data_IF_023164490286
#
_entry.id   IF_023164490286
#
_cell.length_a   1.000
_cell.length_b   1.000
_cell.length_c   1.000
_cell.angle_alpha   90.00
_cell.angle_beta   90.00
_cell.angle_gamma   90.00
#
_symmetry.space_group_name_H-M   'P 1'
#
loop_
_entity.id
_entity.type
_entity.pdbx_description
1 polymer ?
#
# COMPACT_ATOMS: atom_id res chain seq x y z
N UNK A 1 -32.47 -5.29 27.27
CA UNK A 1 -31.58 -6.11 26.57
C UNK A 1 -30.38 -5.64 25.35
N UNK A 2 -30.10 -4.60 25.73
CA UNK A 2 -29.09 -4.01 24.57
C UNK A 2 -27.92 -2.79 25.63
N UNK A 3 -27.26 -3.75 26.35
CA UNK A 3 -25.73 -3.25 26.54
C UNK A 3 -25.44 -4.20 27.16
N UNK A 4 -23.61 -4.65 25.94
CA UNK A 4 -22.85 -5.29 26.11
C UNK A 4 -22.11 -5.60 25.10
N UNK A 5 -22.20 -5.47 24.17
CA UNK A 5 -20.65 -5.79 23.09
C UNK A 5 -20.47 -4.24 22.45
N UNK A 6 -19.87 -3.69 23.25
CA UNK A 6 -18.82 -2.65 23.45
C UNK A 6 -17.65 -2.62 24.19
N UNK A 7 -16.79 -4.02 23.79
CA UNK A 7 -15.46 -4.10 24.57
C UNK A 7 -14.59 -5.14 23.38
N UNK A 8 -13.62 -3.85 23.68
CA UNK A 8 -11.93 -4.31 22.29
C UNK A 8 -12.28 -4.02 20.94
N UNK A 9 -12.69 -2.91 20.70
CA UNK A 9 -11.32 -2.46 20.07
C UNK A 9 -10.06 -2.60 19.90
N UNK A 10 -9.73 -3.79 19.82
CA UNK A 10 -8.62 -4.87 19.80
C UNK A 10 -7.61 -4.05 18.73
N UNK A 11 -6.76 -3.49 19.44
CA UNK A 11 -5.12 -2.98 18.50
C UNK A 11 -5.36 -4.74 17.30
N UNK A 12 -5.48 -4.43 16.24
CA UNK A 12 -5.64 -5.58 15.34
C UNK A 12 -3.89 -5.96 15.41
N UNK A 13 -3.83 -7.20 15.82
CA UNK A 13 -2.70 -8.29 16.29
C UNK A 13 -2.07 -8.42 14.98
N UNK A 14 -0.70 -8.49 14.61
CA UNK A 14 -0.23 -8.77 13.46
C UNK A 14 -0.66 -10.49 13.42
N UNK A 15 -0.89 -11.03 12.47
CA UNK A 15 -0.91 -12.51 12.26
C UNK A 15 0.52 -13.47 12.65
N UNK A 16 1.28 -12.60 12.97
CA UNK A 16 2.55 -13.59 13.12
C UNK A 16 2.64 -13.66 15.10
N UNK A 17 2.28 -12.62 15.62
CA UNK A 17 2.09 -12.66 17.38
C UNK A 17 0.78 -13.60 17.46
N UNK A 18 -0.15 -13.19 16.59
CA UNK A 18 -1.46 -14.06 16.41
C UNK A 18 -0.97 -15.63 16.49
N UNK A 19 -0.45 -16.01 15.75
CA UNK A 19 0.00 -17.26 15.11
C UNK A 19 1.19 -18.16 16.62
N UNK A 20 2.05 -17.38 16.95
CA UNK A 20 3.08 -17.31 18.25
C UNK A 20 2.10 -17.83 19.24
N UNK A 21 0.97 -16.65 19.69
CA UNK A 21 -0.19 -17.01 20.83
C UNK A 21 -0.47 -18.15 21.13
N UNK A 22 -1.20 -18.85 19.61
CA UNK A 22 -1.71 -20.22 18.89
C UNK A 22 -0.97 -21.20 19.44
N UNK A 23 0.20 -20.99 18.96
CA UNK A 23 1.54 -22.14 18.86
C UNK A 23 1.67 -22.27 21.03
N UNK A 24 1.67 -21.45 21.73
CA UNK A 24 1.84 -21.79 22.61
C UNK A 24 0.65 -22.43 23.66
N UNK A 25 -0.67 -21.62 22.50
CA UNK A 25 -1.97 -22.48 23.79
C UNK A 25 -2.05 -24.29 22.74
N UNK A 26 -1.75 -25.25 23.93
CA UNK A 26 -2.26 -26.52 23.09
C UNK A 26 -3.38 -26.46 22.57
N UNK A 27 -4.82 -26.16 22.91
CA UNK A 27 -5.97 -26.15 22.22
C UNK A 27 -6.02 -25.40 20.88
N UNK A 28 -5.45 -24.34 20.76
CA UNK A 28 -5.16 -23.54 19.21
C UNK A 28 -4.60 -24.09 18.78
N UNK A 29 -2.85 -24.80 19.30
CA UNK A 29 -2.33 -25.49 18.39
C UNK A 29 -2.42 -26.89 17.93
N UNK A 30 -3.40 -27.30 18.25
CA UNK A 30 -3.79 -28.80 18.09
C UNK A 30 -4.82 -28.70 16.85
N UNK A 31 -5.97 -27.31 17.02
CA UNK A 31 -6.61 -27.24 16.29
C UNK A 31 -6.09 -26.44 14.72
N UNK A 32 -5.25 -25.64 15.02
CA UNK A 32 -4.59 -25.12 13.73
C UNK A 32 -3.27 -25.80 12.87
N UNK A 33 -3.47 -27.03 13.32
CA UNK A 33 -2.63 -28.17 12.67
C UNK A 33 -3.31 -28.87 11.81
N UNK A 34 -4.36 -29.13 12.82
CA UNK A 34 -5.24 -29.89 12.04
C UNK A 34 -6.29 -29.12 10.79
N UNK A 35 -6.47 -27.61 10.63
CA UNK A 35 -6.79 -26.95 9.75
C UNK A 35 -5.94 -26.83 9.08
N UNK A 36 -4.62 -26.71 8.80
CA UNK A 36 -3.46 -27.09 7.77
C UNK A 36 -3.43 -28.69 7.52
N UNK A 37 -3.58 -29.69 7.98
CA UNK A 37 -3.82 -30.59 7.35
C UNK A 37 -5.19 -30.72 6.64
N UNK A 38 -5.93 -30.53 6.86
CA UNK A 38 -6.95 -30.16 5.67
C UNK A 38 -7.31 -29.46 4.66
N UNK A 39 -5.90 -28.35 4.75
CA UNK A 39 -6.00 -27.55 3.63
C UNK A 39 -4.84 -28.03 2.44
N UNK A 40 -4.24 -28.97 2.86
CA UNK A 40 -2.98 -29.49 2.03
C UNK A 40 -3.27 -30.51 1.30
N UNK A 41 -3.50 -30.57 0.15
CA UNK A 41 -3.75 -31.11 -1.30
C UNK A 41 -3.93 -32.74 -0.86
N UNK A 42 -5.56 -33.07 -1.02
CA UNK A 42 -5.77 -33.97 -0.28
C UNK A 42 -5.98 -34.46 0.79
N UNK A 43 -5.71 -34.01 1.68
CA UNK A 43 -5.81 -33.73 3.05
C UNK A 43 -6.99 -33.78 3.87
N UNK A 44 -8.09 -33.46 3.50
CA UNK A 44 -9.33 -34.07 4.05
C UNK A 44 -9.39 -35.74 3.70
N UNK A 45 -8.83 -35.85 2.70
CA UNK A 45 -8.92 -37.17 2.77
C UNK A 45 -8.17 -38.49 3.71
N UNK A 46 -6.92 -37.67 3.90
CA UNK A 46 -5.61 -38.28 4.88
C UNK A 46 -6.93 -37.84 6.48
N UNK A 47 -7.22 -37.31 6.53
CA UNK A 47 -8.31 -37.56 8.60
C UNK A 47 -9.15 -38.55 8.77
N UNK A 48 -9.54 -39.33 7.26
CA UNK A 48 -10.64 -40.62 7.55
C UNK A 48 -12.22 -40.59 7.12
N UNK A 49 -13.03 -40.89 7.42
CA UNK A 49 -14.17 -41.00 7.29
C UNK A 49 -14.66 -40.02 8.54
N UNK A 50 -15.19 -38.79 8.25
CA UNK A 50 -15.69 -38.01 9.10
C UNK A 50 -14.61 -36.59 8.59
N UNK A 51 -13.65 -36.60 8.17
CA UNK A 51 -12.92 -35.81 8.03
C UNK A 51 -13.17 -34.18 7.53
N UNK A 52 -14.33 -34.44 6.60
CA UNK A 52 -14.57 -32.95 6.39
C UNK A 52 -15.62 -32.26 7.17
N UNK A 53 -16.16 -32.81 7.94
CA UNK A 53 -16.99 -32.38 9.14
C UNK A 53 -15.94 -32.45 10.68
N UNK A 54 -14.83 -32.72 10.71
CA UNK A 54 -13.85 -32.13 11.48
C UNK A 54 -12.95 -31.39 11.40
N UNK A 55 -12.91 -30.89 9.85
CA UNK A 55 -12.19 -29.61 8.92
C UNK A 55 -13.16 -28.66 9.59
N UNK A 56 -14.65 -28.34 9.28
CA UNK A 56 -15.08 -27.29 9.63
C UNK A 56 -15.66 -27.05 10.99
N UNK A 57 -15.73 -28.15 11.99
CA UNK A 57 -15.48 -28.32 13.23
C UNK A 57 -14.08 -27.59 13.88
N UNK A 58 -13.19 -27.48 13.34
CA UNK A 58 -12.26 -26.94 13.28
C UNK A 58 -11.90 -25.13 13.09
N UNK A 59 -12.39 -25.26 11.60
CA UNK A 59 -12.65 -23.89 11.15
C UNK A 59 -13.66 -23.05 11.88
N UNK A 60 -14.68 -23.59 12.65
CA UNK A 60 -15.34 -22.91 13.63
C UNK A 60 -14.95 -22.27 14.94
N UNK A 61 -14.00 -23.24 15.61
CA UNK A 61 -13.07 -23.21 16.50
C UNK A 61 -12.28 -22.41 16.63
N UNK A 62 -11.60 -21.85 15.46
CA UNK A 62 -10.64 -21.01 15.24
C UNK A 62 -11.29 -19.64 14.94
N UNK A 63 -12.85 -19.53 14.12
CA UNK A 63 -13.07 -18.33 14.24
C UNK A 63 -13.00 -17.25 15.42
N UNK A 64 -13.09 -18.16 16.46
CA UNK A 64 -13.21 -17.46 17.46
C UNK A 64 -12.12 -17.18 18.52
N UNK A 65 -10.98 -17.64 17.70
CA UNK A 65 -9.28 -17.46 18.21
C UNK A 65 -9.03 -15.53 17.62
N UNK A 66 -7.71 -15.17 18.42
CA UNK A 66 -7.25 -14.32 17.95
C UNK A 66 -6.81 -14.27 16.76
N UNK A 67 -6.44 -15.91 16.16
CA UNK A 67 -5.84 -15.20 14.70
C UNK A 67 -7.07 -15.12 13.85
N UNK A 68 -8.24 -15.10 13.74
CA UNK A 68 -9.28 -14.69 12.83
C UNK A 68 -9.42 -13.41 12.46
N UNK A 69 -9.22 -12.64 13.70
CA UNK A 69 -9.36 -11.12 13.02
C UNK A 69 -7.57 -10.37 12.69
N UNK A 70 -6.55 -11.05 12.58
CA UNK A 70 -5.27 -10.76 12.77
C UNK A 70 -5.42 -10.19 11.18
N UNK A 71 -4.11 -9.30 11.11
CA UNK A 71 -3.69 -8.74 9.76
C UNK A 71 -2.17 -8.81 9.39
N UNK A 72 -2.21 -8.37 7.95
CA UNK A 72 -0.67 -7.95 7.78
C UNK A 72 -0.57 -6.78 7.65
N UNK A 73 0.94 -6.02 7.62
CA UNK A 73 1.08 -4.52 7.41
C UNK A 73 2.10 -4.80 5.96
N UNK A 74 1.68 -4.02 5.10
CA UNK A 74 3.07 -3.85 3.96
C UNK A 74 4.04 -3.60 4.03
N UNK A 75 4.90 -4.57 3.58
CA UNK A 75 6.38 -4.10 3.21
C UNK A 75 7.01 -4.47 4.60
N UNK A 76 6.56 -5.36 5.36
CA UNK A 76 7.14 -5.75 6.85
C UNK A 76 8.19 -7.28 6.43
N UNK A 77 9.13 -7.41 7.28
CA UNK A 77 10.06 -8.21 7.05
C UNK A 77 9.65 -10.10 6.71
N UNK A 78 8.53 -10.45 7.54
CA UNK A 78 7.74 -11.30 7.31
C UNK A 78 7.08 -11.47 6.58
N UNK A 79 6.61 -10.51 5.76
CA UNK A 79 5.12 -10.44 5.28
C UNK A 79 4.80 -11.43 4.48
N UNK A 80 5.53 -12.41 3.71
CA UNK A 80 5.25 -13.80 2.90
C UNK A 80 4.60 -14.88 4.15
N UNK A 81 4.77 -14.57 5.40
CA UNK A 81 4.78 -15.70 6.45
C UNK A 81 4.05 -15.22 7.20
N UNK A 82 3.47 -14.00 7.04
CA UNK A 82 2.47 -13.60 7.39
C UNK A 82 0.68 -13.38 7.13
N UNK A 83 1.10 -13.47 5.27
CA UNK A 83 -0.01 -13.42 4.79
C UNK A 83 -0.17 -15.28 4.62
N UNK A 84 1.17 -16.09 4.87
CA UNK A 84 0.29 -17.47 4.90
C UNK A 84 -0.36 -18.08 5.99
N UNK A 85 0.11 -17.13 7.06
CA UNK A 85 -1.08 -17.33 7.79
C UNK A 85 -2.55 -17.16 8.30
N UNK A 86 -2.36 -15.55 7.54
CA UNK A 86 -3.71 -15.48 7.44
C UNK A 86 -5.03 -16.12 6.29
N UNK A 87 -3.82 -16.57 5.17
CA UNK A 87 -4.37 -17.43 4.30
C UNK A 87 -4.95 -18.72 4.63
N UNK A 88 -4.29 -19.50 5.91
CA UNK A 88 -4.16 -20.33 6.21
C UNK A 88 -5.97 -20.66 7.08
N UNK A 89 -6.09 -19.21 7.38
CA UNK A 89 -7.40 -19.82 8.31
C UNK A 89 -8.47 -18.66 7.29
N UNK A 90 -8.54 -18.01 6.52
CA UNK A 90 -9.14 -17.59 5.23
C UNK A 90 -9.61 -18.54 4.20
N UNK A 91 -8.74 -19.21 3.95
CA UNK A 91 -8.82 -20.05 2.67
C UNK A 91 -10.27 -21.38 2.38
N UNK A 92 -10.27 -21.90 4.11
CA UNK A 92 -11.05 -22.49 4.22
C UNK A 92 -12.51 -21.97 4.09
N UNK A 93 -12.95 -20.82 4.02
CA UNK A 93 -14.23 -20.49 3.97
C UNK A 93 -14.53 -20.19 2.49
N UNK A 94 -13.67 -20.47 1.65
CA UNK A 94 -13.55 -20.13 0.58
C UNK A 94 -14.62 -20.81 -0.47
N UNK A 95 -15.36 -21.84 -0.07
CA UNK A 95 -15.91 -22.49 -1.03
C UNK A 95 -17.63 -22.57 -1.24
N UNK A 96 -17.69 -20.99 -0.57
CA UNK A 96 -19.30 -20.04 -0.94
C UNK A 96 -19.44 -18.80 -0.32
N UNK A 97 -18.21 -18.11 0.31
CA UNK A 97 -18.47 -16.50 0.85
C UNK A 97 -17.62 -15.76 0.12
N UNK A 98 -18.25 -14.76 -0.46
CA UNK A 98 -17.50 -13.63 -0.91
C UNK A 98 -16.18 -13.22 -0.43
N UNK A 99 -14.77 -13.60 -1.35
CA UNK A 99 -13.05 -13.38 -1.18
C UNK A 99 -13.10 -11.47 -1.01
N UNK A 100 -14.32 -11.04 -1.84
CA UNK A 100 -14.10 -9.46 -1.30
C UNK A 100 -14.25 -8.79 -0.28
N UNK A 101 -14.74 -9.68 0.91
CA UNK A 101 -15.16 -9.18 2.05
C UNK A 101 -14.09 -8.43 3.08
N UNK A 102 -12.81 -9.41 3.01
CA UNK A 102 -11.67 -9.28 4.06
C UNK A 102 -10.24 -9.08 3.06
N UNK A 103 -9.64 -7.75 2.86
CA UNK A 103 -8.00 -7.81 2.58
C UNK A 103 -7.46 -7.88 3.76
N UNK A 104 -6.02 -8.56 3.54
CA UNK A 104 -5.23 -9.36 4.43
C UNK A 104 -4.55 -8.47 5.20
N UNK A 105 -4.29 -7.02 4.53
CA UNK A 105 -3.39 -5.86 4.87
C UNK A 105 -4.33 -5.16 5.81
N UNK A 106 -3.85 -4.46 6.79
CA UNK A 106 -4.06 -3.36 7.68
C UNK A 106 -4.73 -2.26 6.76
N UNK A 107 -5.84 -1.88 7.16
CA UNK A 107 -6.67 -0.87 6.32
C UNK A 107 -5.39 0.67 6.27
N UNK A 108 -4.79 1.19 5.48
CA UNK A 108 -4.09 2.74 5.67
C UNK A 108 -4.74 3.56 6.33
N UNK A 109 -4.13 4.10 7.52
CA UNK A 109 -5.19 4.79 8.59
C UNK A 109 -4.07 6.13 8.56
N UNK A 110 -3.16 5.98 7.85
CA UNK A 110 -2.62 7.72 7.91
C UNK A 110 -3.20 8.18 7.52
N UNK A 111 -3.57 9.81 8.05
CA UNK A 111 -4.64 10.82 7.62
C UNK A 111 -4.76 11.06 6.51
N UNK A 112 -6.14 11.46 6.18
CA UNK A 112 -6.79 11.57 5.29
C UNK A 112 -6.05 13.08 4.44
N UNK A 113 -5.12 13.45 4.65
CA UNK A 113 -4.15 14.44 4.11
C UNK A 113 -3.03 14.03 3.25
N UNK A 114 -3.31 13.64 1.94
CA UNK A 114 -2.44 13.63 1.00
C UNK A 114 -2.07 14.46 0.52
N UNK A 115 -0.66 15.64 1.98
CA UNK A 115 -0.64 16.43 0.82
C UNK A 115 0.69 16.53 -0.39
N UNK A 116 0.10 16.82 -1.27
CA UNK A 116 0.57 16.56 -2.44
C UNK A 116 2.31 17.77 -2.51
N UNK A 117 3.37 17.19 -2.69
CA UNK A 117 4.91 17.47 -2.56
C UNK A 117 4.67 18.66 -3.47
N UNK A 118 3.64 18.64 -4.43
CA UNK A 118 3.31 20.00 -5.39
C UNK A 118 3.15 21.37 -5.03
N UNK A 119 2.17 20.98 -3.61
CA UNK A 119 1.80 22.15 -2.81
C UNK A 119 3.16 23.04 -2.21
N UNK A 120 4.60 22.47 -2.25
CA UNK A 120 5.56 22.82 -1.59
C UNK A 120 6.37 23.29 -2.90
N UNK A 121 6.18 23.38 -4.37
CA UNK A 121 6.88 24.05 -5.05
C UNK A 121 6.35 24.74 -5.60
N UNK A 122 4.91 25.73 -5.10
CA UNK A 122 4.58 26.34 -5.60
C UNK A 122 5.13 27.63 -5.25
N UNK A 123 6.66 27.84 -3.93
CA UNK A 123 7.09 29.05 -3.74
C UNK A 123 7.87 29.52 -4.82
N UNK A 124 8.15 28.70 -6.21
CA UNK A 124 9.34 29.77 -7.34
C UNK A 124 8.27 29.73 -8.28
N UNK A 125 8.07 31.08 -7.80
CA UNK A 125 7.86 32.25 -9.27
C UNK A 125 8.85 32.56 -9.68
N UNK A 126 8.90 31.93 -10.77
CA UNK A 126 9.84 32.33 -12.07
C UNK A 126 10.48 31.44 -12.97
N UNK A 127 9.40 31.09 -14.04
CA UNK A 127 9.44 30.81 -15.39
C UNK A 127 8.48 29.78 -15.96
N UNK A 128 7.80 31.00 -16.91
CA UNK A 128 7.14 30.09 -17.76
C UNK A 128 7.17 29.09 -18.46
N UNK A 129 7.79 27.91 -18.35
CA UNK A 129 8.07 27.26 -19.07
C UNK A 129 7.10 26.11 -18.95
N UNK A 130 6.12 25.44 -19.90
CA UNK A 130 5.42 24.08 -19.42
C UNK A 130 6.12 23.21 -18.68
N UNK A 131 5.29 23.64 -17.08
CA UNK A 131 6.05 22.91 -16.25
C UNK A 131 5.39 21.04 -16.60
N UNK A 132 6.44 20.28 -16.74
CA UNK A 132 6.20 19.13 -17.17
C UNK A 132 6.66 18.11 -15.86
N UNK A 133 5.21 18.30 -14.52
CA UNK A 133 5.17 17.43 -13.61
C UNK A 133 5.66 16.01 -13.05
N UNK A 134 5.80 15.05 -14.07
CA UNK A 134 6.66 13.80 -13.78
C UNK A 134 8.00 14.35 -13.61
N UNK A 135 8.50 15.26 -14.70
CA UNK A 135 10.19 16.16 -14.42
C UNK A 135 10.48 16.21 -12.87
N UNK A 136 9.14 17.14 -12.44
CA UNK A 136 9.51 17.71 -11.22
C UNK A 136 8.84 16.70 -9.88
N UNK A 137 8.16 15.61 -10.17
CA UNK A 137 8.31 14.45 -9.22
C UNK A 137 9.90 13.57 -8.93
N UNK A 138 9.88 13.54 -10.10
CA UNK A 138 11.82 12.91 -10.31
C UNK A 138 12.78 13.95 -9.76
N UNK A 139 12.71 15.09 -9.71
CA UNK A 139 13.65 16.37 -9.13
C UNK A 139 13.21 15.95 -7.53
N UNK A 140 12.38 16.00 -7.19
CA UNK A 140 11.74 16.13 -5.90
C UNK A 140 12.32 14.74 -5.10
N UNK A 141 12.35 14.05 -5.89
CA UNK A 141 12.54 12.53 -5.33
C UNK A 141 14.63 12.15 -5.21
N UNK A 142 15.04 12.95 -6.36
CA UNK A 142 16.34 13.17 -6.32
C UNK A 142 17.26 13.57 -5.49
N UNK A 143 16.08 14.42 -4.47
CA UNK A 143 16.64 15.35 -3.34
C UNK A 143 16.10 14.21 -1.74
N UNK A 144 15.40 13.68 -1.48
CA UNK A 144 14.83 12.82 -0.99
C UNK A 144 16.17 11.69 -1.01
N UNK A 145 17.20 10.96 0.32
CA UNK A 145 17.81 10.48 0.21
C UNK A 145 17.33 8.77 -0.25
N UNK A 146 15.85 8.47 0.31
CA UNK A 146 15.40 7.08 0.66
C UNK A 146 15.02 6.84 -0.60
N UNK A 147 13.96 8.12 -1.31
CA UNK A 147 13.69 7.91 -2.69
C UNK A 147 14.64 7.30 -3.39
N UNK A 148 15.77 8.57 -3.78
CA UNK A 148 16.76 8.74 -4.51
C UNK A 148 18.05 7.26 -4.92
N UNK A 149 18.04 6.88 -3.57
CA UNK A 149 18.82 5.20 -3.23
C UNK A 149 17.64 4.68 -4.14
N UNK A 150 16.50 4.15 -3.35
CA UNK A 150 15.59 3.09 -3.58
C UNK A 150 15.09 3.04 -5.20
N UNK A 151 15.71 4.49 -5.50
CA UNK A 151 14.95 4.48 -7.51
C UNK A 151 15.97 4.38 -8.32
N UNK A 152 17.40 4.60 -7.36
CA UNK A 152 18.71 4.05 -8.17
C UNK A 152 18.32 2.97 -8.21
N UNK A 153 18.45 2.05 -7.32
CA UNK A 153 18.57 0.70 -6.71
C UNK A 153 18.01 -0.37 -7.79
N UNK A 154 16.36 0.24 -8.07
CA UNK A 154 15.43 -0.83 -9.03
C UNK A 154 15.81 -0.34 -10.18
N UNK A 155 15.79 0.78 -10.64
CA UNK A 155 16.37 1.13 -12.20
C UNK A 155 17.52 0.23 -12.28
N UNK A 156 18.18 0.26 -11.67
CA UNK A 156 19.83 -0.25 -12.16
C UNK A 156 19.59 -1.98 -11.85
N UNK A 157 18.36 -2.30 -11.62
CA UNK A 157 18.25 -4.05 -11.33
C UNK A 157 17.70 -3.92 -12.84
N UNK A 158 16.67 -3.09 -12.97
CA UNK A 158 15.84 -3.74 -14.34
C UNK A 158 17.02 -3.41 -15.31
N UNK A 159 17.45 -2.74 -15.95
CA UNK A 159 18.23 -2.13 -16.77
C UNK A 159 19.41 -3.10 -16.56
N UNK A 160 20.24 -3.60 -15.96
CA UNK A 160 21.23 -4.50 -15.90
C UNK A 160 20.89 -5.90 -16.83
N UNK A 161 21.45 -5.98 -17.76
CA UNK A 161 21.57 -7.20 -18.62
C UNK A 161 22.52 -8.20 -17.99
N UNK A 162 22.28 -9.53 -17.58
CA UNK A 162 23.39 -10.57 -17.27
C UNK A 162 24.31 -10.93 -18.83
N UNK A 163 25.24 -11.27 -18.52
CA UNK A 163 26.83 -11.12 -19.69
C UNK A 163 26.09 -12.24 -20.72
N UNK A 164 24.86 -13.18 -20.65
CA UNK A 164 24.35 -13.85 -21.55
C UNK A 164 23.33 -14.27 -21.41
N UNK A 165 22.68 -13.34 -21.03
CA UNK A 165 20.87 -12.96 -21.26
C UNK A 165 20.53 -12.01 -21.96
N UNK A 166 19.26 -12.79 -22.99
CA UNK A 166 18.81 -11.77 -24.34
C UNK A 166 17.36 -10.63 -23.25
N UNK A 167 17.41 -10.80 -21.90
CA UNK A 167 16.82 -10.24 -21.25
C UNK A 167 17.28 -9.41 -19.71
N UNK A 168 16.31 -8.72 -19.20
CA UNK A 168 16.75 -8.34 -17.85
C UNK A 168 16.34 -9.50 -16.58
N UNK A 169 16.92 -9.49 -15.35
CA UNK A 169 16.46 -10.56 -14.48
C UNK A 169 14.97 -9.70 -13.88
N UNK A 170 14.17 -9.76 -14.67
CA UNK A 170 12.73 -9.80 -14.14
C UNK A 170 12.36 -10.05 -12.55
N UNK A 171 12.60 -11.00 -11.79
CA UNK A 171 12.35 -11.59 -10.80
C UNK A 171 13.13 -10.18 -9.85
N UNK A 172 14.56 -10.22 -10.10
CA UNK A 172 14.92 -9.02 -9.10
C UNK A 172 14.72 -7.69 -9.32
N UNK A 173 14.43 -7.52 -10.83
CA UNK A 173 13.78 -6.46 -10.95
C UNK A 173 12.40 -5.87 -9.73
N UNK A 174 11.59 -6.85 -10.02
CA UNK A 174 10.22 -6.93 -9.31
C UNK A 174 10.36 -6.56 -7.71
N UNK A 175 11.29 -7.59 -7.09
CA UNK A 175 11.48 -7.52 -6.08
C UNK A 175 12.10 -5.72 -5.49
N UNK A 176 12.90 -5.38 -6.24
CA UNK A 176 13.49 -4.15 -6.21
C UNK A 176 12.49 -3.21 -6.20
N UNK A 177 11.26 -3.02 -7.33
CA UNK A 177 10.15 -1.91 -6.90
C UNK A 177 9.31 -2.07 -6.29
N UNK A 178 8.71 -3.67 -6.06
CA UNK A 178 7.86 -3.92 -4.38
C UNK A 178 8.72 -2.85 -3.26
N UNK A 179 9.86 -3.13 -3.01
CA UNK A 179 10.46 -2.44 -1.98
C UNK A 179 10.45 -1.25 -2.05
N UNK A 180 10.79 -0.59 -3.77
CA UNK A 180 10.51 0.59 -3.56
C UNK A 180 9.23 1.09 -3.09
N UNK A 181 8.18 0.74 -3.47
CA UNK A 181 6.27 1.34 -3.73
C UNK A 181 6.27 0.78 -2.43
N UNK A 182 6.95 0.16 -1.47
CA UNK A 182 6.27 -0.21 -0.18
C UNK A 182 7.41 0.61 0.83
N UNK A 183 8.54 1.28 0.70
CA UNK A 183 9.22 2.34 1.62
C UNK A 183 9.15 3.48 1.22
N UNK A 184 9.64 3.86 -0.30
CA UNK A 184 9.00 4.94 -0.22
C UNK A 184 7.77 5.57 0.09
N UNK A 185 7.62 6.41 0.57
CA UNK A 185 6.45 7.52 0.67
C UNK A 185 5.45 7.75 -0.38
N UNK A 186 4.16 6.88 -0.19
CA UNK A 186 3.58 7.88 -1.34
C UNK A 186 3.72 9.05 -1.66
N UNK A 187 3.88 9.95 -1.28
CA UNK A 187 4.37 11.69 -1.76
C UNK A 187 5.28 11.45 -2.52
N UNK A 188 6.23 11.13 -3.35
CA UNK A 188 6.85 10.59 -4.24
C UNK A 188 6.62 9.90 -4.91
N UNK A 189 6.45 8.16 -4.65
CA UNK A 189 5.94 7.32 -5.35
C UNK A 189 4.69 7.76 -6.87
N UNK A 190 3.80 8.21 -5.82
CA UNK A 190 2.39 8.82 -6.70
C UNK A 190 2.88 10.06 -7.79
N UNK A 191 3.79 11.07 -7.24
CA UNK A 191 3.78 12.28 -8.39
C UNK A 191 4.17 11.35 -9.29
N UNK A 192 5.25 10.56 -8.92
CA UNK A 192 6.42 9.82 -10.39
C UNK A 192 5.19 8.82 -11.16
N UNK A 193 4.28 8.67 -10.75
CA UNK A 193 3.34 7.19 -11.59
C UNK A 193 2.47 8.10 -11.72
N UNK A 194 1.75 9.14 -11.26
CA UNK A 194 0.20 9.73 -11.60
C UNK A 194 0.61 10.91 -12.11
N UNK A 195 1.71 11.55 -12.56
CA UNK A 195 1.68 12.90 -13.06
C UNK A 195 0.92 13.02 -13.88
N UNK A 196 0.05 14.49 -14.32
CA UNK A 196 -0.76 14.70 -15.27
C UNK A 196 0.19 14.88 -16.23
N UNK A 197 -0.20 14.63 -17.41
CA UNK A 197 0.51 14.88 -18.86
C UNK A 197 -0.06 15.49 -19.49
N UNK A 198 0.39 16.80 -20.64
CA UNK A 198 -0.27 17.63 -21.74
C UNK A 198 0.49 17.04 -23.12
N UNK A 199 1.61 16.58 -22.75
CA UNK A 199 2.33 16.53 -23.87
C UNK A 199 2.95 14.41 -23.68
N UNK A 200 3.31 13.84 -24.91
CA UNK A 200 4.04 12.86 -25.35
C UNK A 200 5.08 12.58 -24.83
N UNK A 201 5.57 13.52 -24.13
CA UNK A 201 7.54 13.37 -23.51
C UNK A 201 6.92 13.25 -22.37
N UNK A 202 6.27 13.75 -22.26
CA UNK A 202 5.51 13.63 -20.49
C UNK A 202 4.96 12.34 -20.15
N UNK A 203 3.95 11.81 -20.86
CA UNK A 203 3.28 10.39 -20.81
C UNK A 203 4.43 9.42 -20.76
N UNK A 204 5.33 10.10 -22.09
CA UNK A 204 6.52 8.44 -21.84
C UNK A 204 7.80 8.25 -20.73
N UNK A 205 7.45 9.44 -20.40
CA UNK A 205 8.54 9.70 -19.07
C UNK A 205 7.96 9.33 -17.73
N UNK A 206 6.23 9.24 -17.66
CA UNK A 206 5.20 8.48 -16.77
C UNK A 206 5.54 7.24 -16.82
N UNK A 207 5.05 7.06 -18.31
CA UNK A 207 5.04 4.89 -18.97
C UNK A 207 6.34 4.56 -17.88
N UNK A 208 7.58 4.98 -18.26
CA UNK A 208 8.47 4.67 -18.49
C UNK A 208 8.77 4.00 -16.56
N UNK A 209 8.34 5.06 -15.57
CA UNK A 209 8.42 4.91 -14.14
C UNK A 209 9.13 3.56 -13.54
N UNK A 210 8.05 2.78 -13.95
CA UNK A 210 8.52 1.24 -13.54
C UNK A 210 10.05 -0.13 -14.36
N UNK A 211 10.16 0.89 -15.93
CA UNK A 211 11.01 0.22 -16.43
C UNK A 211 10.49 -0.45 -17.66
N UNK A 212 9.33 -0.26 -18.31
CA UNK A 212 8.73 -1.12 -18.90
C UNK A 212 9.52 -2.38 -19.88
N UNK A 213 10.56 -2.19 -20.30
CA UNK A 213 10.85 -3.07 -21.07
C UNK A 213 11.29 -3.91 -20.57
N UNK A 214 11.14 -4.00 -18.95
CA UNK A 214 11.84 -5.32 -18.35
C UNK A 214 10.50 -5.56 -17.42
N UNK A 215 10.10 -4.70 -16.57
CA UNK A 215 9.01 -4.72 -15.61
C UNK A 215 7.60 -5.33 -15.77
N UNK A 216 7.38 -5.17 -17.49
CA UNK A 216 5.83 -4.38 -17.72
C UNK A 216 5.90 -6.09 -18.92
N UNK A 217 6.39 -4.93 -20.35
CA UNK A 217 6.59 -6.14 -21.29
C UNK A 217 7.24 -7.15 -21.94
N UNK A 218 6.38 -7.87 -22.65
CA UNK A 218 7.23 -9.65 -22.94
C UNK A 218 7.24 -9.38 -24.14
N UNK A 219 7.79 -10.32 -25.30
CA UNK A 219 8.04 -10.57 -26.23
C UNK A 219 6.31 -10.57 -27.06
N UNK A 220 5.40 -11.76 -25.99
CA UNK A 220 4.33 -11.79 -26.32
C UNK A 220 3.26 -11.40 -25.42
N UNK A 221 2.02 -11.46 -26.02
CA UNK A 221 0.44 -11.11 -24.94
C UNK A 221 0.17 -12.23 -24.25
N UNK A 222 0.26 -13.13 -23.66
CA UNK A 222 -1.01 -14.33 -22.90
C UNK A 222 -1.72 -14.01 -22.76
N UNK A 223 -2.84 -15.14 -22.49
CA UNK A 223 -4.43 -14.76 -22.18
C UNK A 223 -4.29 -14.43 -20.59
N UNK A 224 -4.35 -13.53 -19.95
CA UNK A 224 -4.65 -12.94 -18.67
C UNK A 224 -4.98 -14.07 -17.94
N UNK A 225 -5.96 -14.95 -17.79
CA UNK A 225 -6.00 -16.06 -16.51
C UNK A 225 -4.73 -16.77 -16.28
N UNK A 226 -3.16 -16.72 -17.18
CA UNK A 226 -2.09 -17.76 -17.15
C UNK A 226 -1.03 -16.09 -15.72
N UNK A 227 -0.94 -14.90 -16.12
CA UNK A 227 -0.54 -14.23 -15.19
C UNK A 227 -1.50 -14.01 -13.15
N UNK A 228 -3.14 -14.42 -13.60
CA UNK A 228 -3.87 -14.40 -12.34
C UNK A 228 -3.74 -15.19 -11.83
N UNK A 229 -3.71 -16.64 -12.62
CA UNK A 229 -3.88 -17.74 -11.72
C UNK A 229 -2.19 -17.78 -10.72
N UNK A 230 -1.07 -17.64 -11.38
CA UNK A 230 0.48 -16.98 -11.03
C UNK A 230 0.34 -16.34 -9.66
N UNK A 231 -0.64 -15.13 -9.69
CA UNK A 231 -0.57 -14.74 -9.13
C UNK A 231 -1.44 -14.99 -7.78
N UNK A 232 -2.65 -15.67 -8.11
CA UNK A 232 -3.33 -16.62 -6.78
C UNK A 232 -2.50 -17.38 -6.43
N UNK A 233 -1.89 -17.88 -6.84
CA UNK A 233 -0.49 -19.44 -6.11
C UNK A 233 0.46 -18.46 -5.38
N UNK A 234 0.53 -17.66 -6.07
CA UNK A 234 1.58 -16.61 -4.78
C UNK A 234 0.70 -15.26 -3.72
N UNK A 235 1.17 -15.77 -2.40
CA UNK A 235 0.55 -15.30 -1.27
C UNK A 235 0.70 -13.38 -1.10
N UNK A 236 1.72 -12.77 -1.43
CA UNK A 236 1.80 -11.55 -1.66
C UNK A 236 1.39 -10.91 -2.72
N UNK A 237 1.17 -11.52 -4.30
CA UNK A 237 0.08 -11.27 -4.89
C UNK A 237 -1.83 -11.42 -4.77
N UNK A 238 -1.54 -12.42 -4.53
CA UNK A 238 -3.41 -12.67 -4.51
C UNK A 238 -3.22 -11.90 -3.06
N UNK A 239 -2.96 -11.32 -2.13
CA UNK A 239 -2.99 -10.18 -0.96
C UNK A 239 -3.34 -8.61 -1.80
N UNK A 240 -2.30 -8.52 -2.36
CA UNK A 240 -2.46 -7.06 -3.31
C UNK A 240 -3.25 -7.09 -4.03
N UNK A 241 -3.60 -8.28 -4.98
CA UNK A 241 -4.74 -8.46 -5.77
C UNK A 241 -5.80 -8.11 -4.97
N UNK A 242 -6.25 -8.90 -4.01
CA UNK A 242 -7.64 -8.79 -3.28
C UNK A 242 -7.64 -7.20 -2.51
N UNK A 243 -6.71 -6.38 -2.10
CA UNK A 243 -6.54 -5.40 -1.56
C UNK A 243 -6.41 -4.03 -2.72
N UNK A 244 -6.95 -4.31 -3.78
CA UNK A 244 -7.07 -4.10 -5.08
C UNK A 244 -8.41 -3.74 -5.61
N UNK A 245 -8.89 -4.85 -5.86
CA UNK A 245 -10.22 -5.00 -5.94
C UNK A 245 -11.23 -4.75 -4.83
N UNK A 246 -10.47 -4.25 -3.43
CA UNK A 246 -11.38 -4.08 -2.49
C UNK A 246 -11.19 -2.29 -2.45
N UNK A 247 -10.48 -1.90 -2.65
CA UNK A 247 -10.07 -0.61 -2.64
C UNK A 247 -10.56 0.19 -3.74
N UNK A 248 -10.86 -0.39 -4.97
CA UNK A 248 -10.59 -0.03 -6.53
C UNK A 248 -11.98 -0.23 -6.59
N UNK A 249 -12.82 -1.17 -5.95
CA UNK A 249 -14.39 -1.47 -6.07
C UNK A 249 -14.77 -0.40 -7.04
N UNK A 250 -14.93 -0.64 -8.63
CA UNK A 250 -16.06 1.32 -9.10
C UNK A 250 -17.52 0.25 -8.52
N UNK A 251 -17.87 2.01 -8.28
CA UNK A 251 -19.51 2.39 -7.87
C UNK A 251 -20.35 3.18 -8.42
N UNK A 252 -21.16 3.16 -9.82
CA UNK A 252 -21.24 4.13 -10.99
C UNK A 252 -22.40 5.22 -9.69
N UNK A 253 -22.99 4.53 -8.93
CA UNK A 253 -23.82 5.35 -7.52
C UNK A 253 -22.85 6.16 -6.49
N UNK A 254 -22.02 6.46 -6.51
CA UNK A 254 -20.68 6.83 -6.00
C UNK A 254 -20.25 8.54 -6.42
N UNK A 255 -20.71 9.02 -5.96
CA UNK A 255 -20.39 10.57 -6.66
C UNK A 255 -18.78 10.46 -6.73
N UNK A 256 -17.97 9.62 -5.78
CA UNK A 256 -16.31 9.37 -6.36
C UNK A 256 -15.81 8.36 -7.65
N UNK A 257 -16.95 7.31 -7.74
CA UNK A 257 -16.81 6.18 -8.80
C UNK A 257 -16.53 5.39 -8.04
N UNK A 258 -15.64 5.25 -6.91
CA UNK A 258 -15.21 4.21 -5.82
C UNK A 258 -16.26 3.84 -4.79
N UNK A 259 -16.73 2.59 -4.32
CA UNK A 259 -17.71 1.59 -3.51
C UNK A 259 -17.46 2.61 -2.17
N UNK A 260 -16.36 2.53 -1.26
CA UNK A 260 -15.46 3.33 -0.29
C UNK A 260 -15.38 4.80 -0.13
N UNK A 261 -15.64 5.34 -1.25
CA UNK A 261 -14.84 7.21 -1.17
C UNK A 261 -13.71 7.24 -0.80
N UNK A 262 -12.95 6.17 -1.30
CA UNK A 262 -11.15 6.54 -1.12
C UNK A 262 -10.42 6.60 -1.78
N UNK A 263 -10.12 7.68 -3.04
CA UNK A 263 -9.14 7.24 -3.67
C UNK A 263 -7.23 7.36 -3.60
N UNK A 264 -7.17 7.84 -2.20
CA UNK A 264 -6.21 7.38 -2.06
C UNK A 264 -5.76 6.13 -1.34
N UNK A 265 -6.56 5.37 -0.87
CA UNK A 265 -6.71 3.64 -0.85
C UNK A 265 -6.40 2.66 -2.24
N UNK A 266 -7.39 3.73 -2.74
CA UNK A 266 -7.23 2.61 -4.27
C UNK A 266 -5.70 2.98 -4.84
N UNK A 267 -5.17 3.85 -5.00
CA UNK A 267 -4.24 4.50 -5.48
C UNK A 267 -3.11 3.19 -4.92
N UNK A 268 -3.42 3.78 -3.82
CA UNK A 268 -2.24 2.58 -3.23
C UNK A 268 -1.99 1.55 -3.26
N UNK A 269 -3.53 0.83 -3.56
CA UNK A 269 -3.68 -0.93 -3.85
C UNK A 269 -3.09 -0.80 -5.04
N UNK A 270 -3.40 -0.07 -6.29
CA UNK A 270 -2.99 0.28 -7.69
C UNK A 270 -1.18 -0.10 -7.43
N UNK A 271 -0.76 0.94 -6.56
CA UNK A 271 0.69 0.47 -6.68
C UNK A 271 1.04 -0.67 -5.81
N UNK A 272 0.50 -0.79 -5.12
CA UNK A 272 0.53 -2.60 -4.07
C UNK A 272 0.95 -3.25 -5.18
N UNK A 273 0.24 -3.43 -6.54
CA UNK A 273 0.17 -4.49 -7.72
C UNK A 273 1.38 -4.11 -8.23
N UNK A 274 2.35 -3.69 -8.26
CA UNK A 274 3.46 -3.37 -9.07
C UNK A 274 4.42 -4.24 -8.67
N UNK A 275 5.20 -4.53 -9.56
CA UNK A 275 6.28 -5.99 -9.51
C UNK A 275 6.07 -6.97 -9.06
N UNK A 276 4.48 -7.48 -9.14
CA UNK A 276 3.70 -8.47 -9.32
C UNK A 276 3.30 -9.25 -10.51
N UNK A 277 2.94 -10.65 -11.01
CA UNK A 277 2.69 -11.44 -12.41
C UNK A 277 1.99 -10.42 -12.84
N UNK A 278 0.80 -9.84 -12.19
CA UNK A 278 -0.06 -9.03 -13.40
C UNK A 278 0.31 -7.32 -12.82
N UNK A 279 1.61 -7.18 -13.05
CA UNK A 279 1.71 -5.60 -12.95
C UNK A 279 1.20 -4.40 -14.21
N UNK A 280 0.38 -3.87 -13.63
CA UNK A 280 0.07 -3.10 -14.54
C UNK A 280 0.81 -2.08 -15.15
N UNK A 281 0.50 -1.64 -16.27
CA UNK A 281 1.08 0.09 -16.25
C UNK A 281 0.51 0.92 -17.72
N UNK A 282 0.34 2.09 -18.00
CA UNK A 282 0.01 3.03 -18.86
C UNK A 282 0.29 1.87 -20.43
N UNK A 283 -0.39 1.85 -21.40
CA UNK A 283 -0.32 0.97 -22.31
C UNK A 283 0.54 2.17 -23.45
N UNK A 284 0.07 3.08 -24.08
CA UNK A 284 0.84 4.08 -24.80
C UNK A 284 1.23 5.03 -23.63
N UNK A 285 1.62 6.39 -24.48
CA UNK A 285 1.76 7.72 -24.34
C UNK A 285 0.81 8.61 -24.79
N UNK A 286 0.02 8.36 -25.22
CA UNK A 286 -1.21 9.46 -25.80
C UNK A 286 -2.52 9.39 -25.39
N UNK A 287 -2.48 8.25 -24.66
CA UNK A 287 -4.12 7.66 -23.80
C UNK A 287 -3.42 7.67 -22.00
N UNK A 288 -4.48 7.62 -21.08
CA UNK A 288 -4.26 7.32 -19.73
C UNK A 288 -4.60 5.91 -19.46
N UNK A 289 -4.56 4.99 -20.45
CA UNK A 289 -4.85 3.49 -20.47
C UNK A 289 -4.38 2.64 -19.74
N UNK A 290 -4.99 2.09 -18.83
CA UNK A 290 -3.41 1.21 -17.58
C UNK A 290 -4.08 -0.16 -17.86
N UNK A 291 -3.45 -0.91 -18.10
CA UNK A 291 -3.58 -2.56 -18.17
C UNK A 291 -2.76 -3.22 -17.98
N UNK A 292 -2.54 -4.52 -17.13
CA UNK A 292 -1.90 -5.86 -17.55
C UNK A 292 -1.06 -6.11 -18.50
N UNK A 293 -0.24 -6.70 -18.48
CA UNK A 293 0.52 -7.27 -20.17
C UNK A 293 -0.33 -8.59 -20.61
N UNK A 294 -1.25 -8.44 -21.16
CA UNK A 294 -2.10 -9.65 -21.12
C UNK A 294 -3.12 -9.15 -22.09
N UNK A 295 -4.10 -10.17 -23.14
CA UNK A 295 -5.11 -10.30 -23.32
C UNK A 295 -6.13 -11.53 -23.08
N UNK A 296 -7.52 -11.09 -23.41
CA UNK A 296 -8.76 -12.09 -23.25
C UNK A 296 -8.49 -13.14 -24.41
N UNK A 297 -7.94 -13.17 -25.66
CA UNK A 297 -7.62 -14.16 -26.95
C UNK A 297 -7.66 -15.88 -26.35
N UNK A 298 -8.44 -16.46 -26.38
CA UNK A 298 -8.62 -17.87 -26.30
C UNK A 298 -8.73 -18.16 -24.77
N UNK A 299 -9.61 -17.46 -23.99
CA UNK A 299 -9.67 -17.95 -22.66
C UNK A 299 -10.91 -18.96 -22.47
N UNK A 300 -11.80 -19.06 -23.69
CA UNK A 300 -12.95 -20.54 -23.87
C UNK A 300 -13.96 -20.26 -22.68
N UNK A 301 -14.50 -21.11 -21.85
CA UNK A 301 -15.37 -21.15 -20.67
C UNK A 301 -14.68 -20.10 -19.65
N UNK A 302 -13.81 -19.60 -19.50
CA UNK A 302 -13.45 -18.77 -18.75
C UNK A 302 -12.79 -17.09 -19.21
N UNK A 303 -13.72 -17.20 -20.28
CA UNK A 303 -13.83 -15.26 -20.93
C UNK A 303 -14.19 -14.19 -19.73
N UNK A 304 -15.73 -14.45 -19.45
CA UNK A 304 -16.20 -13.76 -18.46
C UNK A 304 -15.04 -13.34 -17.43
N UNK A 305 -14.53 -14.35 -16.54
CA UNK A 305 -13.39 -14.32 -15.78
C UNK A 305 -12.69 -13.37 -16.08
N UNK A 306 -12.10 -13.74 -17.55
CA UNK A 306 -10.88 -13.06 -18.02
C UNK A 306 -11.18 -11.32 -18.13
N UNK A 307 -12.03 -10.94 -19.00
CA UNK A 307 -12.74 -9.60 -19.19
C UNK A 307 -12.98 -8.88 -18.12
N UNK A 308 -13.93 -9.81 -16.64
CA UNK A 308 -14.02 -8.63 -15.64
C UNK A 308 -12.56 -8.75 -14.70
N UNK A 309 -11.20 -9.46 -15.00
CA UNK A 309 -10.28 -9.13 -14.60
C UNK A 309 -9.69 -7.60 -15.36
N UNK A 310 -9.53 -7.82 -16.68
CA UNK A 310 -9.03 -7.27 -17.36
C UNK A 310 -9.80 -6.13 -17.01
N UNK A 311 -10.74 -5.84 -16.73
CA UNK A 311 -11.55 -4.22 -16.84
C UNK A 311 -11.41 -3.77 -15.62
N UNK A 312 -11.29 -4.43 -14.71
CA UNK A 312 -10.81 -3.97 -13.22
C UNK A 312 -9.36 -2.53 -13.70
N UNK A 313 -8.88 -2.69 -14.63
CA UNK A 313 -7.77 -2.17 -15.01
C UNK A 313 -8.16 -1.03 -15.71
N UNK A 314 -8.70 -1.85 -17.19
CA UNK A 314 -9.38 -0.58 -18.42
C UNK A 314 -10.61 0.14 -18.33
N UNK A 315 -11.72 -0.45 -17.12
CA UNK A 315 -12.70 0.32 -17.29
C UNK A 315 -13.13 0.28 -15.74
N UNK A 316 -13.34 1.25 -15.58
CA UNK A 316 -12.90 1.18 -13.84
C UNK A 316 -12.85 2.89 -13.23
N UNK A 317 -14.09 3.34 -13.59
CA UNK A 317 -14.58 4.57 -13.53
C UNK A 317 -13.81 4.90 -11.62
N UNK A 318 -13.83 4.60 -10.53
CA UNK A 318 -13.47 4.55 -9.63
C UNK A 318 -11.60 4.94 -9.76
N UNK A 319 -10.69 4.09 -10.48
CA UNK A 319 -9.59 4.34 -10.63
C UNK A 319 -9.34 5.54 -11.71
N UNK A 320 -9.98 5.48 -12.63
CA UNK A 320 -9.86 6.77 -13.56
C UNK A 320 -10.17 8.17 -12.44
N UNK A 321 -11.41 8.07 -11.76
CA UNK A 321 -11.36 9.07 -11.24
C UNK A 321 -10.24 9.66 -10.07
N UNK A 322 -9.70 8.76 -9.53
CA UNK A 322 -8.59 8.33 -8.77
C UNK A 322 -7.26 9.05 -9.27
N UNK A 323 -7.03 8.65 -10.42
CA UNK A 323 -5.77 9.02 -10.88
C UNK A 323 -6.09 10.65 -11.68
N UNK A 324 -7.07 10.72 -12.10
CA UNK A 324 -7.64 12.13 -12.51
C UNK A 324 -7.31 13.41 -11.21
N UNK A 325 -8.08 12.94 -10.80
CA UNK A 325 -8.15 13.72 -9.23
C UNK A 325 -6.73 14.03 -8.57
N UNK A 326 -6.09 12.62 -8.19
CA UNK A 326 -4.77 12.67 -7.88
C UNK A 326 -4.35 13.88 -9.05
N UNK A 327 -4.04 14.39 -10.40
CA UNK A 327 -3.70 15.06 -11.26
C UNK A 327 -3.94 16.43 -11.20
N UNK A 328 -5.07 16.66 -10.90
CA UNK A 328 -5.37 17.74 -10.66
C UNK A 328 -4.98 18.21 -9.04
N UNK A 329 -4.96 18.13 -8.93
CA UNK A 329 -4.55 18.14 -7.07
C UNK A 329 -5.91 18.25 -6.07
N UNK A 330 -7.25 17.46 -6.46
CA UNK A 330 -8.24 18.18 -6.35
C UNK A 330 -8.52 16.78 -4.82
N UNK A 331 -7.59 16.55 -4.57
CA UNK A 331 -8.06 15.41 -3.25
C UNK A 331 -7.79 16.14 -1.80
N UNK A 332 -8.17 17.48 -2.02
CA UNK A 332 -8.44 18.68 -1.21
C UNK A 332 -10.05 18.47 -0.81
N UNK A 333 -10.08 18.43 0.07
CA UNK A 333 -12.08 19.02 0.75
C UNK A 333 -12.85 17.78 0.17
N UNK A 334 -13.14 16.65 1.24
CA UNK A 334 -14.69 16.62 1.59
C UNK A 334 -14.70 15.98 3.05
N UNK A 335 -14.07 16.54 3.99
CA UNK A 335 -14.37 16.43 4.84
C UNK A 335 -14.91 17.60 5.27
N UNK A 336 -15.96 17.73 6.39
CA UNK A 336 -16.04 18.56 6.86
C UNK A 336 -15.17 19.24 8.20
N UNK A 337 -14.18 19.90 7.87
CA UNK A 337 -13.41 20.03 9.28
C UNK A 337 -14.01 21.05 10.29
N UNK A 338 -14.45 20.55 11.46
CA UNK A 338 -14.90 21.29 12.83
C UNK A 338 -13.91 22.56 12.50
N UNK A 339 -14.07 23.81 12.88
CA UNK A 339 -13.19 24.77 12.87
C UNK A 339 -12.23 24.77 14.05
N UNK A 340 -11.15 24.46 14.03
CA UNK A 340 -10.01 24.88 14.70
C UNK A 340 -8.96 25.89 14.39
N UNK A 341 -8.81 27.25 15.32
CA UNK A 341 -8.71 28.46 14.89
C UNK A 341 -6.81 27.74 14.96
N UNK A 342 -5.99 28.56 13.54
CA UNK A 342 -4.77 28.31 13.70
C UNK A 342 -3.95 28.61 15.32
N UNK A 343 -3.21 27.60 15.39
CA UNK A 343 -2.20 27.38 16.34
C UNK A 343 -1.15 28.38 16.48
N UNK A 344 -1.00 29.13 15.15
CA UNK A 344 0.32 29.99 14.62
C UNK A 344 0.61 31.07 15.22
N UNK A 345 -0.12 31.76 16.52
CA UNK A 345 -0.14 32.78 17.23
C UNK A 345 0.74 32.12 18.09
N UNK A 346 0.32 30.86 18.96
CA UNK A 346 0.76 30.73 20.52
C UNK A 346 2.47 30.22 20.37
N UNK A 347 2.97 29.64 19.32
CA UNK A 347 4.01 29.71 19.14
C UNK A 347 5.40 30.73 19.33
N UNK A 348 4.64 31.73 19.19
CA UNK A 348 5.54 33.05 19.01
C UNK A 348 5.57 33.71 20.06
N UNK A 349 4.42 33.40 20.93
CA UNK A 349 4.05 34.21 22.07
C UNK A 349 4.92 33.45 23.31
N UNK A 350 5.35 32.03 23.00
CA UNK A 350 6.01 31.46 24.45
C UNK A 350 7.44 31.75 24.01
N UNK A 351 7.79 31.68 22.64
CA UNK A 351 9.18 32.30 22.45
C UNK A 351 9.77 33.55 22.82
N UNK A 352 8.94 34.67 22.92
CA UNK A 352 8.90 36.40 23.45
C UNK A 352 8.53 35.95 24.98
N UNK A 353 7.70 35.19 25.52
CA UNK A 353 7.61 35.02 27.03
C UNK A 353 9.30 34.29 27.81
N UNK A 354 9.94 33.39 26.92
CA UNK A 354 11.31 32.73 27.30
C UNK A 354 12.00 33.67 27.23
N UNK A 355 12.05 34.33 26.26
CA UNK A 355 13.02 35.58 25.98
C UNK A 355 13.05 36.59 27.03
N UNK A 356 11.75 36.97 27.38
CA UNK A 356 11.91 38.07 28.73
C UNK A 356 11.90 37.96 29.58
N UNK A 357 11.72 36.44 30.50
CA UNK A 357 12.56 35.37 31.71
C UNK A 357 13.62 35.53 31.58
N UNK A 358 14.50 34.95 30.21
CA UNK A 358 15.79 35.32 30.06
C UNK A 358 16.61 36.39 30.82
N UNK A 359 16.31 37.83 30.20
CA UNK A 359 16.61 38.89 30.58
C UNK A 359 16.24 39.56 31.63
N UNK A 360 15.58 39.12 32.72
CA UNK A 360 14.75 39.03 34.14
C UNK A 360 15.90 38.73 35.06
N UNK A 361 16.15 37.44 34.12
CA UNK A 361 17.08 36.42 35.31
C UNK A 361 18.84 36.60 35.40
N UNK A 362 19.00 37.61 33.91
CA UNK A 362 20.41 38.01 34.11
C UNK A 362 20.67 39.52 34.97
N UNK A 363 19.15 40.00 34.81
CA UNK A 363 19.45 41.17 35.70
C UNK A 363 18.94 41.38 37.06
N UNK A 364 18.73 39.61 37.60
CA UNK A 364 18.79 39.31 39.01
C UNK A 364 20.09 39.26 39.80
N UNK A 365 21.01 38.60 38.41
CA UNK A 365 22.05 38.20 39.46
C UNK A 365 23.59 39.02 39.28
N UNK A 366 23.29 40.68 39.29
CA UNK A 366 24.04 41.55 39.32
C UNK A 366 24.24 42.15 40.59
N UNK A 367 23.26 41.74 41.70
CA UNK A 367 23.00 42.09 42.83
C UNK A 367 23.84 41.29 43.85
N UNK A 368 25.02 40.75 44.22
CA UNK A 368 25.21 39.60 45.53
C UNK A 368 26.74 40.36 45.36
N UNK A 369 27.00 41.54 45.98
CA UNK A 369 28.60 41.52 46.39
C UNK A 369 28.66 41.05 47.56
N UNK A 370 30.08 40.35 48.01
CA UNK A 370 30.50 39.50 49.09
C UNK A 370 30.65 40.20 50.16
N UNK A 371 29.82 39.30 51.55
CA UNK A 371 30.36 39.74 52.53
C UNK A 371 32.39 39.20 53.07
N UNK A 372 32.67 39.91 53.61
CA UNK A 372 34.16 39.70 53.94
C UNK A 372 33.98 39.22 55.56
N UNK A 373 34.38 37.90 55.33
CA UNK A 373 35.13 37.61 56.86
C UNK A 373 36.54 36.69 56.78
N UNK A 374 37.71 36.42 57.30
CA UNK A 374 38.33 36.06 57.49
C UNK A 374 39.55 37.08 58.31
N UNK A 375 39.82 35.95 59.71
CA UNK A 375 40.35 36.23 60.28
C UNK A 375 42.07 36.53 60.72
N UNK A 376 42.26 37.41 61.51
CA UNK A 376 44.06 37.41 62.17
C UNK A 376 44.98 38.56 62.29
N UNK A 377 44.95 39.03 63.13
CA UNK A 377 45.69 39.57 63.95
C UNK A 377 45.07 39.43 65.41
#
# INVERSE_FOLDING_TARGET
>A
LAEGMAAAAGSSRDCLQAGESCTTDPVCSAKFRTLRQCIAGNGANKLGPGAKSQCRSTVTALLSSQLYGCKCKRGMKKEKHCLSVYWSIHHTLMEGMNVLESSPYEPFLRGFDYVRLASITAGSENEVTQVNRCLDAAKACNVDELCQRLRTEYVSLCIRRPARADSCNRSKCHKALRRFFDRVPPEYTHELLFCPCEDTACAERRRQTIVPACSYEAKDKPNCLAPLDSCRENYVCRSRYAEFQFNCQPSPQAASGCRRDSYAACLLAYTGIIGSPITPNYIDNSTSSIAPWCTCNASGNRQEECESFLHLFTNNICLQNAIQAFGNGTHLNTAVAPSIPPTTQMYKQERNANRAVATLRENSLEHLQPTKVGEGR
#
